data_IF_635243193029
#
_entry.id   IF_635243193029
#
_cell.length_a   1.000
_cell.length_b   1.000
_cell.length_c   1.000
_cell.angle_alpha   90.00
_cell.angle_beta   90.00
_cell.angle_gamma   90.00
#
_symmetry.space_group_name_H-M   'P 1'
#
loop_
_entity.id
_entity.type
_entity.pdbx_description
1 polymer ?
#
# COMPACT_ATOMS: atom_id res chain seq x y z
N UNK A 1 -12.37 3.87 -11.98
CA UNK A 1 -11.36 2.51 -11.99
C UNK A 1 -10.13 2.83 -12.25
N UNK A 2 -9.22 2.38 -11.26
CA UNK A 2 -7.64 2.59 -11.76
C UNK A 2 -7.36 2.27 -13.16
N UNK A 3 -7.21 2.46 -14.33
CA UNK A 3 -7.36 1.83 -15.49
C UNK A 3 -5.86 1.52 -16.55
N UNK A 4 -4.39 2.12 -15.37
CA UNK A 4 -3.44 1.44 -16.00
C UNK A 4 -2.39 1.47 -15.23
N UNK A 5 -2.26 0.28 -14.46
CA UNK A 5 -1.41 0.07 -13.47
C UNK A 5 -0.33 -0.05 -13.95
N UNK A 6 -0.01 -0.76 -15.14
CA UNK A 6 1.88 -0.81 -16.10
C UNK A 6 2.20 0.25 -16.18
N UNK A 7 1.16 1.61 -15.88
CA UNK A 7 2.54 2.91 -16.53
C UNK A 7 2.24 3.44 -14.67
N UNK A 8 1.80 2.96 -13.76
CA UNK A 8 2.16 3.34 -12.58
C UNK A 8 3.52 4.45 -11.96
N UNK A 9 4.25 4.01 -12.82
CA UNK A 9 5.78 4.68 -12.73
C UNK A 9 5.39 6.74 -12.79
N UNK A 10 4.93 5.95 -14.51
CA UNK A 10 5.13 7.59 -15.09
C UNK A 10 3.80 8.40 -14.76
N UNK A 11 3.04 7.86 -14.22
CA UNK A 11 1.76 8.84 -13.36
C UNK A 11 2.13 9.35 -12.10
N UNK A 12 2.61 8.34 -11.07
CA UNK A 12 3.85 8.37 -10.01
C UNK A 12 4.24 10.28 -10.04
N UNK A 13 5.67 9.99 -10.93
CA UNK A 13 6.39 11.10 -11.27
C UNK A 13 5.79 12.13 -11.73
N UNK A 14 4.48 12.02 -12.39
CA UNK A 14 3.99 13.54 -13.03
C UNK A 14 3.10 13.71 -11.80
N UNK A 15 2.58 13.05 -11.00
CA UNK A 15 1.77 13.38 -9.60
C UNK A 15 2.95 14.32 -8.78
N UNK A 16 4.29 13.90 -8.74
CA UNK A 16 5.20 14.67 -7.59
C UNK A 16 5.51 15.75 -8.44
N UNK A 17 5.82 16.04 -9.76
CA UNK A 17 6.43 17.10 -10.08
C UNK A 17 5.11 18.07 -10.09
N UNK A 18 3.98 17.72 -10.25
CA UNK A 18 2.88 18.80 -9.51
C UNK A 18 2.65 18.93 -8.28
N UNK A 19 3.01 17.96 -7.00
CA UNK A 19 2.84 18.39 -5.72
C UNK A 19 4.18 19.33 -5.47
N UNK A 20 5.36 19.16 -6.68
CA UNK A 20 6.46 19.92 -6.20
C UNK A 20 5.77 21.51 -6.61
N UNK A 21 5.24 21.41 -7.59
CA UNK A 21 4.51 23.07 -7.52
C UNK A 21 3.41 23.48 -6.95
N UNK A 22 2.55 22.83 -6.36
CA UNK A 22 1.49 23.10 -5.67
C UNK A 22 1.19 21.70 -4.55
N UNK A 23 1.47 21.88 -3.14
CA UNK A 23 1.73 21.12 -2.05
C UNK A 23 0.24 20.75 -2.09
N UNK A 24 -0.68 22.19 -1.60
CA UNK A 24 -2.68 21.57 -1.86
C UNK A 24 -2.81 20.47 -2.78
N UNK A 25 -2.26 20.99 -3.94
CA UNK A 25 -2.84 19.66 -5.43
C UNK A 25 -2.66 18.47 -4.56
N UNK A 26 -1.01 18.13 -3.98
CA UNK A 26 -0.38 16.69 -3.77
C UNK A 26 -1.72 16.14 -2.56
N UNK A 27 -1.71 17.09 -2.00
CA UNK A 27 -2.62 16.98 -0.64
C UNK A 27 -4.07 16.32 -0.95
N UNK A 28 -4.77 16.96 -2.11
CA UNK A 28 -6.07 17.02 -2.36
C UNK A 28 -5.97 15.21 -3.49
N UNK A 29 -4.88 14.88 -4.04
CA UNK A 29 -4.95 13.99 -4.73
C UNK A 29 -4.79 13.25 -3.99
N UNK A 30 -3.85 12.51 -2.77
CA UNK A 30 -3.26 11.67 -2.07
C UNK A 30 -4.81 11.61 -1.50
N UNK A 31 -5.52 12.49 -0.57
CA UNK A 31 -7.26 12.41 -0.64
C UNK A 31 -7.57 11.57 -1.21
N UNK A 32 -8.08 12.15 -2.49
CA UNK A 32 -8.69 10.98 -3.35
C UNK A 32 -8.48 10.20 -3.56
N UNK A 33 -7.19 9.43 -3.55
CA UNK A 33 -6.82 8.30 -3.70
C UNK A 33 -6.91 7.26 -2.49
N UNK A 34 -7.16 7.91 -1.44
CA UNK A 34 -7.27 7.39 -0.16
C UNK A 34 -8.84 7.17 0.04
N UNK A 35 -9.46 7.77 -0.83
CA UNK A 35 -10.87 7.77 -0.08
C UNK A 35 -10.97 6.38 -1.74
N UNK A 36 -10.51 6.32 -2.87
CA UNK A 36 -10.82 5.58 -4.35
C UNK A 36 -10.45 4.36 -3.57
N UNK A 37 -9.24 4.28 -2.76
CA UNK A 37 -8.97 2.93 -2.26
C UNK A 37 -10.00 2.26 -1.70
N UNK A 38 -10.47 2.49 0.14
CA UNK A 38 -11.03 2.68 0.63
C UNK A 38 -12.33 2.03 -0.13
N UNK A 39 -12.69 2.84 -1.25
CA UNK A 39 -14.31 2.46 -1.80
C UNK A 39 -13.98 1.48 -2.60
N UNK A 40 -13.09 1.43 -3.23
CA UNK A 40 -12.71 -0.30 -3.78
C UNK A 40 -13.12 -1.07 -2.81
N UNK A 41 -11.98 -1.03 -1.56
CA UNK A 41 -12.42 -2.27 -0.72
C UNK A 41 -13.82 -2.82 -0.78
N UNK A 42 -14.59 -1.41 -0.53
CA UNK A 42 -15.67 -1.57 0.16
C UNK A 42 -17.14 -2.23 -0.91
N UNK A 43 -16.55 -2.30 -2.48
CA UNK A 43 -17.45 -2.70 -3.38
C UNK A 43 -17.03 -3.84 -3.82
N UNK A 44 -16.05 -4.55 -3.13
CA UNK A 44 -14.83 -5.66 -3.53
C UNK A 44 -14.45 -5.41 -4.71
N UNK A 45 -13.73 -4.62 -5.10
CA UNK A 45 -13.13 -4.16 -6.29
C UNK A 45 -11.55 -4.81 -5.52
N UNK A 46 -11.40 -5.78 -5.68
CA UNK A 46 -10.22 -6.27 -4.92
C UNK A 46 -8.53 -6.13 -5.72
N UNK A 47 -8.40 -6.06 -7.16
CA UNK A 47 -7.84 -5.77 -8.04
C UNK A 47 -7.40 -3.79 -7.92
N UNK A 48 -8.44 -3.29 -8.11
CA UNK A 48 -8.21 -1.96 -8.09
C UNK A 48 -8.32 -1.33 -6.80
N UNK A 49 -8.33 -1.77 -6.09
CA UNK A 49 -7.77 -1.52 -4.65
C UNK A 49 -6.53 -1.85 -4.35
N UNK A 50 -5.83 -2.97 -4.76
CA UNK A 50 -4.71 -3.16 -5.14
C UNK A 50 -3.57 -2.15 -5.89
N UNK A 51 -4.02 -1.97 -7.05
CA UNK A 51 -3.23 -0.92 -7.67
C UNK A 51 -3.53 0.71 -6.91
N UNK A 52 -4.62 0.99 -6.55
CA UNK A 52 -4.26 2.01 -5.59
C UNK A 52 -3.20 2.10 -4.51
N UNK A 53 -3.37 0.61 -3.78
CA UNK A 53 -1.94 0.36 -2.91
C UNK A 53 -0.74 0.49 -3.58
N UNK A 54 -0.81 0.27 -4.42
CA UNK A 54 0.79 -0.23 -4.96
C UNK A 54 0.88 1.74 -5.65
N UNK A 55 -0.01 2.57 -6.02
CA UNK A 55 0.49 3.90 -6.25
C UNK A 55 0.40 5.16 -5.25
N UNK A 56 0.09 4.12 -4.40
CA UNK A 56 0.42 5.35 -3.22
C UNK A 56 1.51 4.89 -2.69
N UNK A 57 1.88 3.41 -2.56
CA UNK A 57 3.63 3.41 -2.27
C UNK A 57 4.29 3.69 -3.12
N UNK A 58 3.92 3.94 -4.84
CA UNK A 58 5.78 4.66 -5.49
C UNK A 58 5.33 6.05 -5.49
N UNK A 59 4.02 6.39 -4.59
CA UNK A 59 4.22 7.89 -4.44
C UNK A 59 5.02 8.52 -3.21
N UNK A 60 5.57 7.86 -2.48
CA UNK A 60 6.67 7.62 -1.31
C UNK A 60 8.45 7.70 -2.60
N UNK A 61 8.58 7.44 -3.50
CA UNK A 61 9.56 7.28 -4.23
C UNK A 61 9.44 8.68 -4.70
N UNK A 62 8.26 9.38 -5.09
CA UNK A 62 8.42 10.80 -5.45
C UNK A 62 7.95 11.74 -4.35
N UNK A 63 8.20 11.72 -3.44
CA UNK A 63 8.40 12.51 -2.51
C UNK A 63 6.75 13.28 -2.21
N UNK A 64 5.85 12.38 -2.15
CA UNK A 64 4.68 12.90 -2.36
C UNK A 64 3.91 12.08 -1.21
N UNK A 65 4.23 11.39 -0.40
CA UNK A 65 3.80 10.59 0.50
C UNK A 65 5.27 10.26 1.76
N UNK A 66 4.93 10.72 2.35
CA UNK A 66 5.93 10.14 3.80
C UNK A 66 6.09 8.58 3.99
N UNK A 67 7.41 7.55 4.62
CA UNK A 67 7.44 6.58 4.81
C UNK A 67 6.92 6.43 5.89
N UNK A 68 6.87 7.21 6.53
CA UNK A 68 5.88 6.68 8.07
C UNK A 68 4.06 6.40 7.92
N UNK A 69 4.07 7.25 6.56
CA UNK A 69 2.36 7.74 6.51
C UNK A 69 2.24 6.19 5.56
N UNK A 70 3.36 5.82 5.15
CA UNK A 70 3.01 4.66 4.05
C UNK A 70 3.12 3.01 5.08
N UNK A 71 4.02 3.07 6.01
CA UNK A 71 4.36 2.23 6.65
C UNK A 71 3.12 1.40 7.87
N UNK A 72 2.51 3.15 8.47
CA UNK A 72 1.38 2.89 8.77
C UNK A 72 0.06 2.18 8.58
N UNK A 73 0.14 2.60 7.12
CA UNK A 73 -0.81 1.69 6.47
C UNK A 73 -0.62 0.48 6.33
N UNK A 74 0.33 -0.03 5.62
CA UNK A 74 0.69 -1.31 5.52
C UNK A 74 0.68 -1.69 7.09
N UNK A 75 0.84 -1.55 7.98
CA UNK A 75 0.55 -2.30 9.41
C UNK A 75 -0.80 -2.20 9.85
N UNK A 76 -1.39 -1.28 9.40
CA UNK A 76 -2.48 -1.53 9.54
C UNK A 76 -3.57 -2.24 8.50
N UNK A 77 -2.99 -2.73 7.55
CA UNK A 77 -3.30 -4.25 6.59
C UNK A 77 -3.17 -5.31 6.95
N UNK A 78 -1.77 -5.18 7.84
CA UNK A 78 -1.55 -6.55 8.41
C UNK A 78 -2.09 -6.82 9.11
N UNK A 79 -2.60 -5.98 10.60
CA UNK A 79 -3.71 -6.22 11.82
C UNK A 79 -5.00 -6.51 10.84
N UNK A 80 -5.34 -5.95 9.88
CA UNK A 80 -7.02 -6.55 9.05
C UNK A 80 -6.63 -7.97 8.71
N UNK A 81 -5.68 -8.15 8.70
CA UNK A 81 -5.25 -9.75 8.42
C UNK A 81 -5.07 -10.35 9.13
N UNK A 82 -4.98 -10.27 10.43
CA UNK A 82 -4.42 -10.68 11.65
C UNK A 82 -6.01 -10.49 12.39
N UNK A 83 -6.84 -10.35 12.34
CA UNK A 83 -8.43 -10.04 12.70
C UNK A 83 -8.66 -11.87 13.02
N UNK A 84 -9.44 -11.95 14.00
CA UNK A 84 -9.68 -13.35 14.60
C UNK A 84 -11.44 -13.38 13.46
N UNK A 85 -11.90 -14.47 13.41
CA UNK A 85 -13.08 -15.43 12.56
C UNK A 85 -12.91 -14.47 11.27
N UNK A 86 -12.31 -13.94 10.83
CA UNK A 86 -12.41 -13.84 9.36
C UNK A 86 -11.97 -14.67 8.51
N UNK A 87 -12.58 -15.04 6.93
CA UNK A 87 -12.51 -15.79 6.23
C UNK A 87 -10.52 -15.93 5.72
N UNK A 88 -10.26 -16.93 5.44
CA UNK A 88 -8.41 -16.91 4.94
C UNK A 88 -8.46 -16.28 3.80
N UNK A 89 -8.92 -15.87 2.92
CA UNK A 89 -9.18 -15.32 1.62
C UNK A 89 -9.04 -13.76 1.92
N UNK A 90 -9.26 -13.23 2.79
CA UNK A 90 -9.45 -12.10 3.10
C UNK A 90 -8.11 -11.19 3.80
N UNK A 91 -7.69 -12.73 4.54
CA UNK A 91 -6.51 -12.27 5.41
C UNK A 91 -5.53 -12.62 4.07
N UNK A 92 -5.78 -13.38 3.28
CA UNK A 92 -4.70 -13.87 2.22
C UNK A 92 -4.33 -12.36 1.59
N UNK A 93 -5.57 -11.87 0.89
CA UNK A 93 -5.28 -10.91 0.12
C UNK A 93 -4.94 -9.38 0.58
N UNK A 94 -5.05 -9.06 2.22
CA UNK A 94 -4.22 -8.12 2.45
C UNK A 94 -2.98 -8.11 2.38
N UNK A 95 -2.38 -9.88 2.78
CA UNK A 95 -1.09 -9.97 3.37
C UNK A 95 -0.06 -9.58 1.86
N UNK A 96 -1.29 -10.12 0.51
CA UNK A 96 -0.52 -9.88 -0.79
C UNK A 96 -0.29 -8.68 -0.95
N UNK A 97 -1.36 -8.19 -0.48
CA UNK A 97 -1.91 -6.42 -1.20
C UNK A 97 -0.18 -5.69 -0.31
N UNK A 98 0.17 -6.08 0.76
CA UNK A 98 1.27 -5.53 1.09
C UNK A 98 2.30 -5.98 0.55
N UNK A 99 2.76 -7.02 0.26
CA UNK A 99 4.03 -7.54 -0.47
C UNK A 99 4.22 -7.42 -1.55
N UNK A 100 3.10 -6.94 -2.08
CA UNK A 100 2.94 -6.57 -3.69
C UNK A 100 3.37 -4.88 -3.58
N UNK A 101 3.12 -4.65 -2.88
CA UNK A 101 4.17 -3.07 -3.04
C UNK A 101 5.25 -2.93 -2.77
N UNK A 102 6.18 -3.71 -2.03
CA UNK A 102 7.58 -4.18 -1.65
C UNK A 102 8.49 -3.95 -2.75
N UNK A 103 8.20 -4.56 -4.24
CA UNK A 103 8.81 -4.43 -5.08
C UNK A 103 8.70 -2.81 -5.62
N UNK A 104 8.42 -1.81 -5.46
CA UNK A 104 8.28 -0.54 -5.83
C UNK A 104 8.60 0.28 -4.72
N UNK A 105 8.70 0.26 -3.41
CA UNK A 105 9.02 0.98 -2.70
C UNK A 105 9.88 0.33 -1.17
N UNK A 106 9.92 -0.89 -1.47
CA UNK A 106 11.02 -1.46 -0.15
C UNK A 106 12.50 -1.06 -0.08
N UNK A 107 13.07 -0.76 -1.10
CA UNK A 107 14.42 0.31 -0.32
C UNK A 107 14.47 1.50 0.27
N UNK A 108 13.15 2.07 -0.51
CA UNK A 108 12.71 3.39 0.25
C UNK A 108 12.49 3.20 1.87
N UNK A 109 11.89 2.19 2.09
CA UNK A 109 11.41 1.98 3.54
C UNK A 109 12.62 1.19 4.41
N UNK A 110 13.23 0.82 3.86
CA UNK A 110 14.56 0.27 4.30
C UNK A 110 15.54 0.63 4.58
N UNK A 111 15.97 1.52 3.69
CA UNK A 111 16.68 2.74 4.01
C UNK A 111 16.05 3.80 4.92
N UNK A 112 15.50 4.00 5.32
CA UNK A 112 14.64 5.55 6.35
C UNK A 112 14.01 4.68 7.55
N UNK A 113 13.81 3.30 7.19
CA UNK A 113 12.51 2.61 8.57
C UNK A 113 12.80 1.10 8.77
N UNK A 114 14.11 0.67 8.46
CA UNK A 114 14.99 -0.33 8.25
C UNK A 114 13.89 -1.42 9.69
N UNK A 115 14.07 -0.90 10.93
CA UNK A 115 13.31 -1.79 12.07
C UNK A 115 11.98 -1.97 11.96
N UNK A 116 11.37 -0.51 11.90
CA UNK A 116 9.88 -0.48 11.01
C UNK A 116 9.52 -2.02 10.01
N UNK A 117 10.38 -2.03 9.03
CA UNK A 117 9.76 -3.01 7.89
C UNK A 117 10.41 -4.15 8.09
N UNK A 118 11.34 -4.19 9.16
CA UNK A 118 12.05 -5.62 9.73
C UNK A 118 10.56 -5.90 10.64
N UNK A 119 10.17 -5.40 11.45
CA UNK A 119 8.60 -5.63 12.40
C UNK A 119 7.52 -6.11 11.57
N UNK A 120 7.02 -5.46 10.29
CA UNK A 120 6.33 -5.84 9.65
C UNK A 120 6.67 -7.18 9.21
N UNK A 121 7.89 -7.27 8.09
CA UNK A 121 7.79 -8.46 7.45
C UNK A 121 7.72 -9.66 8.50
N UNK A 122 8.57 -9.84 9.92
CA UNK A 122 8.05 -11.02 10.66
C UNK A 122 6.58 -11.27 10.93
N UNK A 123 6.03 -10.19 11.28
CA UNK A 123 4.57 -10.54 11.73
C UNK A 123 3.98 -10.90 10.15
N UNK A 124 4.39 -10.70 8.91
CA UNK A 124 3.89 -11.02 7.95
C UNK A 124 4.68 -12.89 7.98
N UNK A 125 5.51 -13.19 8.28
CA UNK A 125 6.01 -14.41 8.49
C UNK A 125 5.38 -15.36 9.27
N UNK A 126 4.82 -14.82 10.47
CA UNK A 126 4.12 -14.92 11.79
C UNK A 126 2.61 -16.03 11.10
N UNK A 127 2.55 -14.58 10.35
CA UNK A 127 1.14 -15.08 9.76
C UNK A 127 1.15 -16.24 8.87
N UNK A 128 2.13 -16.70 7.72
CA UNK A 128 2.25 -17.47 6.30
C UNK A 128 2.86 -18.68 7.19
N UNK A 129 3.26 -18.80 8.41
CA UNK A 129 3.92 -20.19 8.80
C UNK A 129 2.33 -20.64 9.53
N UNK A 130 1.14 -19.68 10.20
CA UNK A 130 0.23 -20.18 10.91
C UNK A 130 -1.05 -20.48 9.23
N UNK A 131 -0.69 -20.16 8.70
CA UNK A 131 -1.80 -19.80 7.06
C UNK A 131 -1.88 -21.33 6.66
N UNK A 132 -3.33 -22.04 6.56
CA UNK A 132 -4.09 -23.16 6.18
C UNK A 132 -3.81 -23.22 4.68
N UNK A 133 -2.91 -24.52 4.25
CA UNK A 133 -2.60 -24.65 3.01
C UNK A 133 -3.54 -25.84 2.22
N UNK A 134 -4.77 -26.28 2.94
CA UNK A 134 -6.00 -26.60 2.33
C UNK A 134 -6.52 -25.73 1.61
#
# INVERSE_FOLDING_TARGET
>A
PIKMPEKCTIYSTMVGLMNAKNYNFGGEFVDHMVKAFKENLKQCKWDAARYALRFLADLVNCHVISTNSLLQLLDNMVDAANEDSVPQVRRDWYVFAVLSTLPWVGRELYEKKESALENLLVRIEVFLNKRTKK
#
